data_IF_329253788921
#
_entry.id   IF_329253788921
#
_cell.length_a   1.000
_cell.length_b   1.000
_cell.length_c   1.000
_cell.angle_alpha   90.00
_cell.angle_beta   90.00
_cell.angle_gamma   90.00
#
_symmetry.space_group_name_H-M   'P 1'
#
loop_
_entity.id
_entity.type
_entity.pdbx_description
1 polymer ?
#
# COMPACT_ATOMS: atom_id res chain seq x y z
N UNK A 1 2.89 7.71 13.07
CA UNK A 1 2.23 6.68 12.35
C UNK A 1 0.40 6.99 11.31
N UNK A 2 -0.58 7.49 12.59
CA UNK A 2 -1.65 8.13 11.61
C UNK A 2 -0.98 9.08 10.76
N UNK A 3 -0.74 10.21 11.22
CA UNK A 3 -0.13 10.79 9.88
C UNK A 3 0.92 10.71 8.65
N UNK A 4 1.52 10.07 8.78
CA UNK A 4 2.26 9.20 8.05
C UNK A 4 1.14 8.17 7.03
N UNK A 5 -0.28 7.62 7.42
CA UNK A 5 -1.14 7.05 6.82
C UNK A 5 -1.90 7.96 6.14
N UNK A 6 -2.83 9.30 6.78
CA UNK A 6 -3.01 10.14 6.17
C UNK A 6 -1.94 10.84 4.75
N UNK A 7 -0.88 10.95 4.99
CA UNK A 7 -0.52 11.51 3.90
C UNK A 7 -0.56 11.01 2.79
N UNK A 8 -0.36 9.72 2.88
CA UNK A 8 0.51 8.96 1.66
C UNK A 8 -1.12 8.77 1.22
N UNK A 9 -1.95 8.59 1.61
CA UNK A 9 -3.69 8.34 1.01
C UNK A 9 -3.97 10.03 0.25
N UNK A 10 -3.91 10.81 0.46
CA UNK A 10 -3.64 12.14 -0.01
C UNK A 10 -3.17 11.87 -1.41
N UNK A 11 -2.01 11.78 -1.56
CA UNK A 11 -1.03 11.86 -2.32
C UNK A 11 -1.13 10.62 -3.56
N UNK A 12 -2.23 9.32 -2.58
CA UNK A 12 -2.56 8.30 -4.03
C UNK A 12 -4.18 8.51 -4.52
N UNK A 13 -4.60 9.20 -3.32
CA UNK A 13 -6.36 10.15 -3.94
C UNK A 13 -5.92 11.02 -5.06
N UNK A 14 -4.93 12.04 -5.13
CA UNK A 14 -4.77 12.86 -6.07
C UNK A 14 -4.29 11.85 -7.66
N UNK A 15 -3.29 10.89 -7.21
CA UNK A 15 -2.36 10.30 -8.31
C UNK A 15 -3.62 9.23 -9.12
N UNK A 16 -5.04 9.03 -8.38
CA UNK A 16 -6.12 8.14 -8.77
C UNK A 16 -6.88 9.27 -9.53
N UNK A 17 -6.59 10.28 -9.12
CA UNK A 17 -7.26 11.37 -10.58
C UNK A 17 -6.78 11.50 -11.36
N UNK A 18 -5.47 11.46 -11.89
CA UNK A 18 -4.85 11.20 -13.47
C UNK A 18 -4.58 10.04 -13.91
N UNK A 19 -4.54 9.23 -13.05
CA UNK A 19 -4.25 7.86 -13.77
C UNK A 19 -5.58 6.73 -14.09
N UNK A 20 -5.81 7.21 -15.89
CA UNK A 20 -6.57 7.01 -15.78
C UNK A 20 -6.54 5.87 -16.82
N UNK A 21 -6.28 4.83 -16.37
CA UNK A 21 -6.06 3.27 -16.84
C UNK A 21 -7.41 2.85 -17.47
N UNK A 22 -7.33 2.09 -19.09
CA UNK A 22 -8.34 1.81 -20.34
C UNK A 22 -8.83 0.54 -19.55
N UNK A 23 -10.02 0.31 -19.76
CA UNK A 23 -11.31 -0.63 -19.37
C UNK A 23 -10.24 -1.95 -20.67
N UNK A 24 -9.83 -2.80 -19.95
CA UNK A 24 -8.97 -4.34 -20.29
C UNK A 24 -9.94 -5.23 -20.06
N UNK A 25 -10.24 -6.19 -20.96
CA UNK A 25 -10.83 -7.61 -20.80
C UNK A 25 -9.59 -8.85 -20.26
N UNK A 26 -8.45 -7.87 -20.65
CA UNK A 26 -7.24 -9.07 -20.89
C UNK A 26 -6.91 -9.11 -19.13
N UNK A 27 -6.40 -9.86 -18.72
CA UNK A 27 -6.20 -9.70 -16.97
C UNK A 27 -5.37 -8.74 -16.20
N UNK A 28 -4.43 -8.20 -17.41
CA UNK A 28 -3.53 -7.20 -17.11
C UNK A 28 -3.82 -5.88 -16.32
N UNK A 29 -5.20 -5.29 -16.43
CA UNK A 29 -5.74 -4.29 -15.11
C UNK A 29 -5.32 -4.93 -13.72
N UNK A 30 -6.13 -5.94 -13.72
CA UNK A 30 -5.66 -6.71 -11.96
C UNK A 30 -4.37 -6.62 -11.84
N UNK A 31 -3.94 -7.57 -12.67
CA UNK A 31 -1.83 -7.63 -11.82
C UNK A 31 -1.84 -6.54 -11.83
N UNK A 32 -2.49 -4.94 -12.90
CA UNK A 32 -1.59 -3.91 -12.24
C UNK A 32 -2.10 -3.02 -11.16
N UNK A 33 -3.11 -3.24 -10.69
CA UNK A 33 -3.95 -3.14 -9.57
C UNK A 33 -3.52 -3.43 -8.39
N UNK A 34 -3.23 -4.86 -8.89
CA UNK A 34 -2.25 -5.59 -7.41
C UNK A 34 -0.64 -5.04 -7.03
N UNK A 35 -0.31 -4.35 -8.54
CA UNK A 35 1.27 -3.59 -8.49
C UNK A 35 1.04 -2.62 -7.80
N UNK A 36 0.27 -1.94 -8.16
CA UNK A 36 -0.21 -0.86 -7.43
C UNK A 36 -0.21 -0.82 -5.61
N UNK A 37 -1.03 -1.45 -5.70
CA UNK A 37 -1.19 -1.73 -4.03
C UNK A 37 -0.22 -2.04 -3.26
N UNK A 38 0.26 -2.95 -3.83
CA UNK A 38 1.96 -3.51 -3.32
C UNK A 38 3.10 -2.37 -3.30
N UNK A 39 2.92 -1.38 -4.28
CA UNK A 39 3.53 -0.14 -4.07
C UNK A 39 3.65 1.01 -2.93
N UNK A 40 2.26 0.98 -2.90
CA UNK A 40 1.59 2.07 -1.49
C UNK A 40 1.67 1.13 -0.74
N UNK A 41 1.99 0.06 -0.37
CA UNK A 41 1.84 -0.85 1.22
C UNK A 41 3.62 -0.05 1.07
N UNK A 42 4.53 -0.81 -0.35
CA UNK A 42 6.03 -0.64 0.49
C UNK A 42 6.51 1.17 0.44
N UNK A 43 5.25 2.19 -0.03
CA UNK A 43 5.64 3.39 0.20
C UNK A 43 5.35 3.60 1.88
N UNK A 44 4.16 3.31 2.20
CA UNK A 44 3.76 3.56 3.48
C UNK A 44 4.85 2.72 4.54
N UNK A 45 5.53 1.97 4.20
CA UNK A 45 6.22 1.69 5.03
C UNK A 45 7.99 2.02 5.02
N UNK A 46 7.70 2.71 3.87
CA UNK A 46 9.54 3.51 4.12
C UNK A 46 9.11 4.96 4.94
N UNK A 47 8.02 5.51 5.29
CA UNK A 47 7.89 6.50 5.97
C UNK A 47 7.43 5.95 7.68
N UNK A 48 7.62 4.62 8.28
CA UNK A 48 7.55 4.60 9.39
C UNK A 48 8.86 4.56 10.20
N UNK A 49 8.82 5.07 11.03
CA UNK A 49 10.14 4.64 12.57
C UNK A 49 10.62 3.21 12.42
N UNK A 50 11.63 3.29 12.81
CA UNK A 50 12.46 1.70 12.80
C UNK A 50 11.55 1.13 13.86
N UNK A 51 10.97 1.46 15.14
CA UNK A 51 10.60 0.80 16.31
C UNK A 51 9.27 -0.29 15.23
N UNK A 52 8.93 -0.02 14.38
CA UNK A 52 7.97 -0.93 13.25
C UNK A 52 8.90 -2.37 12.65
N UNK A 53 9.97 -2.30 12.90
CA UNK A 53 11.01 -2.82 11.74
C UNK A 53 10.71 -4.22 11.73
N UNK A 54 10.52 -4.83 12.87
CA UNK A 54 9.88 -6.32 13.20
C UNK A 54 8.29 -6.27 12.59
N UNK A 55 7.48 -5.80 13.03
CA UNK A 55 6.03 -6.35 11.95
C UNK A 55 6.15 -6.12 10.89
N UNK A 56 6.98 -4.84 10.42
CA UNK A 56 6.83 -4.66 8.67
C UNK A 56 7.72 -5.88 8.21
N UNK A 57 8.57 -6.84 8.96
CA UNK A 57 9.69 -7.80 8.10
C UNK A 57 8.47 -8.96 8.02
N UNK A 58 7.63 -9.45 9.05
CA UNK A 58 6.51 -9.53 9.56
C UNK A 58 5.48 -10.07 8.14
N UNK A 59 4.87 -8.46 7.63
CA UNK A 59 4.15 -8.69 6.73
C UNK A 59 4.62 -8.69 5.43
N UNK A 60 6.06 -7.99 5.31
CA UNK A 60 6.54 -8.35 3.70
C UNK A 60 6.68 -9.78 3.81
N UNK A 61 6.67 -10.89 4.51
CA UNK A 61 6.73 -12.55 4.63
C UNK A 61 4.93 -12.95 3.94
N UNK A 62 3.65 -12.29 3.99
CA UNK A 62 2.96 -12.69 3.76
C UNK A 62 2.59 -12.64 2.04
N UNK A 63 1.90 -14.28 2.20
CA UNK A 63 1.60 -14.13 0.72
C UNK A 63 -0.14 -14.47 0.57
N UNK A 64 -0.91 -14.09 -0.30
CA UNK A 64 -0.22 -12.28 -0.94
C UNK A 64 -0.21 -11.15 -0.19
N UNK A 65 0.57 -10.03 -0.45
CA UNK A 65 0.74 -9.00 0.96
C UNK A 65 -0.67 -8.27 1.16
N UNK A 66 -0.91 -8.18 2.08
CA UNK A 66 -1.74 -7.23 2.90
C UNK A 66 -2.15 -6.07 2.29
N UNK A 67 -3.47 -5.41 2.35
CA UNK A 67 -3.28 -3.93 1.92
C UNK A 67 -3.20 -3.09 2.84
N UNK A 68 -2.70 -1.91 2.65
CA UNK A 68 -2.14 -0.87 3.35
C UNK A 68 -2.88 -0.61 5.40
N UNK A 69 -4.38 -0.70 4.76
CA UNK A 69 -5.36 -0.36 5.94
C UNK A 69 -5.36 -1.59 6.70
N UNK A 70 -5.15 -2.94 6.13
CA UNK A 70 -5.05 -4.27 6.89
C UNK A 70 -3.42 -4.25 7.44
N UNK A 71 -2.45 -3.55 6.86
CA UNK A 71 -1.11 -3.33 7.15
C UNK A 71 -0.95 -2.48 8.37
N UNK A 72 -1.84 -1.72 8.24
CA UNK A 72 -1.67 -0.24 9.51
C UNK A 72 -2.39 -1.11 10.69
N UNK A 73 -3.38 -1.70 10.52
CA UNK A 73 -4.66 -2.40 11.80
C UNK A 73 -3.37 -3.16 12.54
N UNK A 74 -2.25 -4.68 11.63
CA UNK A 74 -1.24 -4.95 12.27
C UNK A 74 0.07 -4.50 12.99
N UNK A 75 0.07 -2.78 12.97
CA UNK A 75 0.70 -2.21 13.33
C UNK A 75 0.48 -1.12 14.32
N UNK A 76 -0.68 -1.17 14.66
CA UNK A 76 -1.22 -0.61 16.18
C UNK A 76 -1.83 -1.30 17.16
N UNK A 77 -1.70 -2.95 16.86
CA UNK A 77 -1.92 -4.02 17.96
C UNK A 77 -1.05 -3.72 18.70
#
# INVERSE_FOLDING_TARGET
MAEVHDDCSKIWDELALVSNLPRCSCGAVQELTKYEQNQKLIQFFIGLNSEYNVTRGNILLMRPLPSVPVAYGLLIQ
#
